data_IF_811511523718
#
_entry.id   IF_811511523718
#
_cell.length_a   1.000
_cell.length_b   1.000
_cell.length_c   1.000
_cell.angle_alpha   90.00
_cell.angle_beta   90.00
_cell.angle_gamma   90.00
#
_symmetry.space_group_name_H-M   'P 1'
#
loop_
_entity.id
_entity.type
_entity.pdbx_description
1 polymer ?
#
# COMPACT_ATOMS: atom_id res chain seq x y z
N UNK A 1 9.02 -65.10 12.82
CA UNK A 1 8.58 -64.43 11.46
C UNK A 1 7.85 -63.40 11.73
N UNK A 2 8.31 -62.70 13.23
CA UNK A 2 8.17 -60.96 13.84
C UNK A 2 8.84 -59.70 13.28
N UNK A 3 10.54 -60.44 13.02
CA UNK A 3 11.35 -59.33 12.13
C UNK A 3 11.26 -58.53 11.16
N UNK A 4 10.89 -59.69 10.41
CA UNK A 4 10.68 -59.15 9.19
C UNK A 4 9.39 -57.75 8.61
N UNK A 5 8.52 -58.07 9.28
CA UNK A 5 7.28 -57.11 9.43
C UNK A 5 7.71 -55.98 10.03
N UNK A 6 8.54 -56.00 11.07
CA UNK A 6 9.34 -54.55 11.86
C UNK A 6 10.11 -53.77 11.15
N UNK A 7 11.16 -54.71 10.13
CA UNK A 7 11.96 -54.27 8.95
C UNK A 7 11.34 -53.38 7.91
N UNK A 8 9.83 -54.38 7.39
CA UNK A 8 9.13 -53.80 6.21
C UNK A 8 8.44 -52.39 6.80
N UNK A 9 7.73 -52.39 7.99
CA UNK A 9 6.93 -51.01 8.22
C UNK A 9 8.44 -49.45 8.58
N UNK A 10 9.50 -50.15 9.13
CA UNK A 10 10.84 -49.43 9.23
C UNK A 10 10.92 -48.44 7.92
N UNK A 11 11.13 -49.66 6.69
CA UNK A 11 11.10 -49.33 5.51
C UNK A 11 10.31 -48.50 4.77
N UNK A 12 8.86 -49.08 4.73
CA UNK A 12 7.30 -47.71 4.57
C UNK A 12 7.79 -46.61 5.11
N UNK A 13 7.50 -46.23 6.65
CA UNK A 13 7.86 -45.20 7.30
C UNK A 13 8.96 -44.34 6.61
N UNK A 14 10.22 -44.74 6.59
CA UNK A 14 11.57 -43.98 5.91
C UNK A 14 10.79 -43.67 4.37
N UNK A 15 10.21 -44.14 3.64
CA UNK A 15 10.26 -43.70 2.40
C UNK A 15 8.88 -42.43 2.99
N UNK A 16 7.45 -42.60 3.98
CA UNK A 16 6.59 -42.05 3.53
C UNK A 16 7.59 -40.59 4.12
N UNK A 17 8.59 -40.24 5.07
CA UNK A 17 9.69 -39.29 5.50
C UNK A 17 9.94 -38.54 4.89
N UNK A 18 10.52 -39.49 3.55
CA UNK A 18 11.49 -38.87 2.33
C UNK A 18 10.85 -38.47 1.05
N UNK A 19 9.49 -38.96 0.77
CA UNK A 19 8.34 -38.52 0.27
C UNK A 19 7.84 -37.30 0.47
N UNK A 20 6.89 -37.04 2.06
CA UNK A 20 6.51 -35.97 2.64
C UNK A 20 7.76 -34.57 2.99
N UNK A 21 9.12 -34.67 3.22
CA UNK A 21 10.23 -33.76 2.79
C UNK A 21 10.41 -33.34 1.32
N UNK A 22 10.55 -34.33 0.91
CA UNK A 22 10.58 -34.03 -0.69
C UNK A 22 9.52 -32.83 -1.27
N UNK A 23 8.11 -33.34 -0.83
CA UNK A 23 6.40 -32.52 -1.11
C UNK A 23 6.83 -31.00 -0.48
N UNK A 24 7.52 -30.70 0.62
CA UNK A 24 7.52 -30.06 1.34
C UNK A 24 8.40 -29.10 0.70
N UNK A 25 9.60 -29.79 0.39
CA UNK A 25 10.64 -28.55 -0.38
C UNK A 25 10.10 -28.53 -1.91
N UNK A 26 9.39 -29.13 -2.66
CA UNK A 26 8.43 -28.43 -3.98
C UNK A 26 7.12 -28.12 -3.64
N UNK A 27 7.11 -27.85 -2.57
CA UNK A 27 5.60 -26.78 -2.78
C UNK A 27 6.19 -25.70 -2.07
N UNK A 28 7.35 -25.63 -1.14
CA UNK A 28 8.03 -24.54 -0.62
C UNK A 28 8.96 -23.71 -1.86
N UNK A 29 9.42 -24.58 -3.14
CA UNK A 29 9.63 -24.20 -3.92
C UNK A 29 8.59 -23.88 -4.75
N UNK A 30 7.70 -24.01 -5.11
CA UNK A 30 6.80 -23.22 -6.07
C UNK A 30 5.88 -22.23 -5.21
N UNK A 31 5.85 -22.14 -4.40
CA UNK A 31 5.52 -20.99 -3.76
C UNK A 31 6.73 -19.87 -3.64
N UNK A 32 8.03 -19.62 -4.10
CA UNK A 32 9.05 -19.16 -3.98
C UNK A 32 9.27 -18.63 -4.86
N UNK A 33 8.37 -19.44 -5.90
CA UNK A 33 8.33 -18.97 -7.75
C UNK A 33 6.87 -17.73 -8.11
N UNK A 34 6.05 -18.36 -7.35
CA UNK A 34 4.64 -17.98 -7.51
C UNK A 34 4.94 -16.23 -6.91
N UNK A 35 5.45 -16.26 -5.58
CA UNK A 35 5.69 -15.19 -4.73
C UNK A 35 6.82 -13.79 -5.66
N UNK A 36 7.53 -14.84 -6.11
CA UNK A 36 9.19 -14.24 -7.63
C UNK A 36 7.93 -13.47 -8.62
N UNK A 37 7.09 -14.34 -9.12
CA UNK A 37 6.29 -13.98 -9.95
C UNK A 37 5.65 -12.93 -10.01
N UNK A 38 5.05 -12.38 -8.42
CA UNK A 38 4.11 -11.71 -8.63
C UNK A 38 4.66 -10.14 -8.06
N UNK A 39 5.93 -10.62 -7.70
CA UNK A 39 6.57 -9.27 -7.04
C UNK A 39 6.71 -8.66 -8.90
N UNK A 40 7.25 -9.79 -9.98
CA UNK A 40 7.94 -8.91 -10.69
C UNK A 40 6.39 -7.90 -11.67
N UNK A 41 5.38 -8.68 -11.11
CA UNK A 41 4.01 -7.68 -11.73
C UNK A 41 3.76 -6.31 -11.06
N UNK A 42 3.88 -6.65 -9.55
CA UNK A 42 3.48 -5.58 -9.02
C UNK A 42 5.04 -4.52 -9.30
N UNK A 43 5.88 -4.82 -9.69
CA UNK A 43 7.31 -3.49 -9.63
C UNK A 43 6.86 -2.74 -10.99
N UNK A 44 6.58 -3.97 -12.55
CA UNK A 44 5.62 -3.53 -13.66
C UNK A 44 4.82 -2.78 -13.48
N UNK A 45 3.45 -3.01 -12.58
CA UNK A 45 2.61 -2.36 -12.03
C UNK A 45 3.14 -0.92 -11.24
N UNK A 46 3.84 -0.98 -10.57
CA UNK A 46 4.49 0.50 -9.80
C UNK A 46 5.02 1.79 -11.00
N UNK A 47 5.98 0.51 -11.80
CA UNK A 47 6.65 1.68 -12.83
C UNK A 47 5.37 2.72 -14.02
N UNK A 48 5.04 1.66 -14.44
CA UNK A 48 4.05 2.41 -15.39
C UNK A 48 3.25 3.25 -14.13
N UNK A 49 2.97 2.96 -13.17
CA UNK A 49 2.30 4.27 -12.77
C UNK A 49 3.44 5.60 -12.12
N UNK A 50 4.62 5.27 -11.98
CA UNK A 50 5.65 6.53 -11.99
C UNK A 50 5.62 6.85 -12.96
N UNK A 51 5.82 6.35 -14.53
CA UNK A 51 6.13 6.48 -15.33
C UNK A 51 4.63 7.60 -15.99
N UNK A 52 3.71 7.19 -15.66
CA UNK A 52 2.61 8.34 -15.96
C UNK A 52 2.60 9.20 -15.72
N UNK A 53 3.20 9.62 -13.71
CA UNK A 53 3.49 10.70 -12.66
C UNK A 53 4.71 11.56 -13.14
N UNK A 54 5.42 11.03 -13.71
CA UNK A 54 6.93 11.44 -13.80
C UNK A 54 6.53 12.48 -15.49
N UNK A 55 5.83 11.87 -16.30
CA UNK A 55 5.05 13.11 -17.87
C UNK A 55 4.69 13.87 -16.98
N UNK A 56 4.23 14.00 -16.18
CA UNK A 56 3.23 15.07 -15.79
C UNK A 56 4.35 16.01 -14.64
N UNK A 57 5.45 15.42 -14.43
CA UNK A 57 6.16 16.48 -13.20
C UNK A 57 6.28 17.81 -13.07
N UNK A 58 6.32 18.29 -14.11
CA UNK A 58 6.42 19.99 -14.31
C UNK A 58 5.27 20.21 -13.72
N UNK A 59 4.07 19.35 -13.39
CA UNK A 59 3.06 20.50 -13.21
C UNK A 59 2.83 20.18 -11.64
N UNK A 60 3.34 19.33 -10.96
CA UNK A 60 3.52 18.89 -9.89
C UNK A 60 3.41 19.88 -8.62
N UNK A 61 2.29 19.99 -7.76
CA UNK A 61 2.50 21.03 -6.95
C UNK A 61 3.65 20.92 -5.70
N UNK A 62 4.69 21.61 -4.96
CA UNK A 62 5.85 21.55 -3.99
C UNK A 62 5.49 19.92 -3.25
N UNK A 63 4.58 19.55 -3.08
CA UNK A 63 4.53 18.57 -1.68
C UNK A 63 4.68 17.32 -2.54
N UNK A 64 3.74 17.35 -3.36
CA UNK A 64 3.52 16.00 -4.41
C UNK A 64 5.39 15.83 -5.28
N UNK A 65 5.40 16.89 -5.62
CA UNK A 65 6.83 16.99 -6.31
C UNK A 65 8.12 16.44 -5.78
N UNK A 66 8.39 16.45 -4.09
CA UNK A 66 9.19 15.97 -3.20
C UNK A 66 9.14 14.60 -2.66
N UNK A 67 7.19 14.12 -2.50
CA UNK A 67 6.77 13.02 -2.24
C UNK A 67 7.32 12.00 -3.96
N UNK A 68 6.88 12.39 -4.96
CA UNK A 68 7.59 11.77 -6.04
C UNK A 68 8.89 11.73 -6.31
N UNK A 69 9.63 12.65 -5.69
CA UNK A 69 11.49 12.42 -5.98
C UNK A 69 11.91 11.70 -5.03
N UNK A 70 10.53 11.75 -3.58
CA UNK A 70 11.23 10.57 -2.60
C UNK A 70 11.06 9.41 -3.41
N UNK A 71 10.09 8.93 -3.60
CA UNK A 71 9.38 7.73 -4.57
C UNK A 71 10.78 7.48 -5.49
N UNK A 72 10.98 8.31 -6.47
CA UNK A 72 12.14 7.72 -7.63
C UNK A 72 13.16 7.80 -6.91
N UNK A 73 13.71 8.55 -5.83
CA UNK A 73 15.23 7.94 -5.33
C UNK A 73 15.85 6.86 -4.72
N UNK A 74 14.84 5.74 -5.07
CA UNK A 74 15.73 4.09 -5.02
C UNK A 74 15.54 4.06 -3.40
N UNK A 75 15.55 5.32 -2.30
CA UNK A 75 15.35 4.90 -0.81
C UNK A 75 14.22 3.52 -0.79
N UNK A 76 13.29 3.35 -1.25
CA UNK A 76 12.28 2.67 -1.38
C UNK A 76 12.19 1.14 -0.75
N UNK A 77 13.74 0.89 -2.19
CA UNK A 77 14.03 -0.33 -2.35
C UNK A 77 13.11 -1.71 -1.84
N UNK A 78 13.81 -2.14 -1.25
CA UNK A 78 13.05 -4.13 -0.87
C UNK A 78 12.14 -3.29 0.54
N UNK A 79 11.57 -1.87 0.66
CA UNK A 79 10.47 -1.52 1.43
C UNK A 79 9.44 -1.44 0.77
N UNK A 80 9.18 -1.78 -0.25
CA UNK A 80 7.77 -2.14 -1.07
C UNK A 80 7.40 -3.66 -0.84
N UNK A 81 6.78 -3.75 0.71
CA UNK A 81 6.86 -5.45 0.80
C UNK A 81 5.09 -5.74 0.35
N UNK A 82 4.83 -6.65 0.65
CA UNK A 82 3.15 -7.56 0.50
C UNK A 82 2.89 -7.85 1.89
N UNK A 83 1.59 -7.35 1.62
CA UNK A 83 0.52 -7.72 2.79
C UNK A 83 0.92 -9.06 4.17
N UNK A 84 1.37 -8.52 5.36
CA UNK A 84 1.42 -9.60 6.34
C UNK A 84 -0.06 -10.06 6.29
N UNK A 85 -0.56 -12.16 6.35
CA UNK A 85 -1.67 -12.78 7.12
C UNK A 85 -2.31 -12.00 7.83
N UNK A 86 -2.04 -11.29 8.47
CA UNK A 86 -2.59 -10.76 9.90
C UNK A 86 -2.94 -9.23 9.65
N UNK A 87 -3.02 -8.46 8.92
CA UNK A 87 -3.21 -7.46 8.29
C UNK A 87 -4.34 -7.58 7.18
N UNK A 88 -5.64 -7.33 7.34
CA UNK A 88 -6.79 -7.74 7.12
C UNK A 88 -6.55 -8.34 5.28
N UNK A 89 -7.39 -8.59 4.70
CA UNK A 89 -7.59 -9.10 3.95
C UNK A 89 -8.11 -8.00 2.47
N UNK A 90 -8.74 -6.86 3.03
CA UNK A 90 -9.53 -5.63 2.51
C UNK A 90 -8.65 -4.93 2.54
N UNK A 91 -7.65 -4.33 2.97
CA UNK A 91 -6.65 -3.29 3.05
C UNK A 91 -5.48 -3.32 1.30
N UNK A 92 -5.55 -2.32 0.68
CA UNK A 92 -5.20 -2.08 -0.43
C UNK A 92 -3.61 -1.95 -0.46
N UNK A 93 -3.60 -1.09 0.54
CA UNK A 93 -2.54 -0.33 0.50
C UNK A 93 -2.00 -0.03 1.91
N UNK A 94 -1.29 0.14 2.42
CA UNK A 94 -0.53 0.40 3.70
C UNK A 94 0.41 0.87 3.82
N UNK A 95 1.24 2.24 4.89
CA UNK A 95 2.59 2.28 5.66
C UNK A 95 2.87 1.15 6.60
N UNK A 96 4.01 1.20 7.01
CA UNK A 96 4.38 0.99 8.36
C UNK A 96 5.26 2.00 8.76
N UNK A 97 4.81 2.77 9.65
CA UNK A 97 5.50 3.95 10.03
C UNK A 97 6.79 3.99 11.06
N UNK A 98 7.01 2.89 11.40
CA UNK A 98 8.25 2.21 12.27
C UNK A 98 9.51 1.49 11.23
N UNK A 99 9.07 0.87 9.92
CA UNK A 99 9.86 -0.08 9.56
C UNK A 99 10.40 1.03 8.17
N UNK A 100 9.08 1.86 7.60
CA UNK A 100 9.34 3.14 6.79
C UNK A 100 8.75 2.06 5.48
N UNK A 101 7.93 0.88 5.72
CA UNK A 101 7.42 0.35 4.57
C UNK A 101 6.21 0.82 3.68
N UNK A 102 6.09 0.53 2.63
CA UNK A 102 4.53 0.38 1.83
C UNK A 102 4.27 -1.08 2.12
N UNK A 103 3.27 -2.00 2.45
CA UNK A 103 2.66 -2.74 2.54
C UNK A 103 1.29 -2.99 1.13
N UNK A 104 0.98 -3.77 -0.01
CA UNK A 104 0.75 -3.95 -1.06
C UNK A 104 -0.02 -4.83 -0.91
N UNK A 105 -1.48 -4.88 -1.32
CA UNK A 105 -2.16 -6.09 -1.34
C UNK A 105 -1.80 -6.58 -2.89
N UNK A 106 -0.88 -7.65 -3.23
CA UNK A 106 -1.16 -8.06 -4.90
C UNK A 106 -1.94 -8.85 -5.77
N UNK A 107 -3.12 -9.42 -4.92
CA UNK A 107 -4.68 -9.65 -5.46
C UNK A 107 -5.59 -8.52 -5.59
N UNK A 108 -5.37 -7.22 -5.33
CA UNK A 108 -6.33 -5.91 -5.56
C UNK A 108 -5.62 -5.87 -7.13
N UNK A 109 -6.60 -5.34 -7.94
CA UNK A 109 -6.38 -5.14 -9.62
C UNK A 109 -7.26 -3.88 -9.80
N UNK A 110 -6.73 -2.72 -10.01
CA UNK A 110 -7.34 -1.56 -10.19
C UNK A 110 -7.04 -0.92 -11.67
N UNK A 111 -7.70 -0.30 -12.45
CA UNK A 111 -6.81 0.87 -13.42
C UNK A 111 -5.88 1.40 -12.41
N UNK A 112 -4.85 1.82 -13.30
CA UNK A 112 -3.52 2.38 -13.43
C UNK A 112 -3.98 3.31 -12.21
N UNK A 113 -4.71 4.50 -12.98
CA UNK A 113 -5.11 5.64 -12.79
C UNK A 113 -5.64 5.85 -11.07
N UNK A 114 -6.61 5.20 -10.49
CA UNK A 114 -6.59 4.86 -9.21
C UNK A 114 -6.30 4.23 -8.03
N UNK A 115 -4.27 3.78 -8.62
CA UNK A 115 -3.60 3.44 -7.99
C UNK A 115 -3.00 4.70 -7.55
N UNK A 116 -2.39 5.65 -8.56
CA UNK A 116 -1.99 6.70 -8.15
C UNK A 116 -1.97 7.47 -6.70
N UNK A 117 -3.41 7.67 -6.46
CA UNK A 117 -3.80 8.56 -5.14
C UNK A 117 -3.27 7.64 -4.35
N UNK A 118 -3.46 6.09 -4.03
CA UNK A 118 -3.11 5.45 -3.09
C UNK A 118 -1.57 4.85 -2.72
N UNK A 119 -0.85 4.90 -3.76
CA UNK A 119 0.76 4.88 -4.03
C UNK A 119 1.39 6.47 -3.19
N UNK A 120 0.72 7.17 -3.70
CA UNK A 120 1.25 7.99 -3.48
C UNK A 120 0.92 8.88 -2.00
N UNK A 121 0.07 8.81 -1.56
CA UNK A 121 -0.49 8.89 -0.15
C UNK A 121 0.29 8.01 0.69
N UNK A 122 0.41 6.59 0.38
CA UNK A 122 1.00 5.62 1.70
C UNK A 122 2.83 6.12 1.30
N UNK A 123 3.60 6.51 0.91
CA UNK A 123 4.71 7.02 -0.15
C UNK A 123 4.67 8.19 0.70
N UNK A 124 3.30 9.42 0.60
CA UNK A 124 3.64 10.21 1.36
C UNK A 124 3.95 10.36 2.85
N UNK A 125 3.04 9.27 3.51
CA UNK A 125 3.53 8.82 5.06
C UNK A 125 4.67 8.83 4.95
N UNK A 126 5.70 7.78 4.40
CA UNK A 126 7.09 7.17 4.78
C UNK A 126 8.02 8.66 4.69
N UNK A 127 7.59 9.12 3.64
CA UNK A 127 8.16 11.10 3.39
C UNK A 127 8.45 11.42 4.71
N UNK A 128 7.24 11.84 5.06
CA UNK A 128 6.32 12.18 6.40
C UNK A 128 7.40 11.84 7.01
N UNK A 129 7.57 10.58 7.66
CA UNK A 129 8.20 10.05 8.58
C UNK A 129 9.47 9.94 8.62
N UNK A 130 10.71 9.84 7.71
CA UNK A 130 11.54 10.45 7.78
C UNK A 130 12.04 11.61 7.98
N UNK A 131 11.24 12.74 7.96
CA UNK A 131 11.59 14.01 8.55
C UNK A 131 11.33 14.79 9.93
N UNK A 132 9.83 13.17 10.36
CA UNK A 132 9.03 13.12 11.75
C UNK A 132 9.60 11.84 12.19
N UNK A 133 10.78 11.32 12.47
CA UNK A 133 10.63 10.27 13.22
C UNK A 133 10.54 9.55 14.33
N UNK A 134 9.66 8.33 14.87
CA UNK A 134 9.18 8.23 15.49
C UNK A 134 9.95 6.84 16.12
N UNK A 135 9.69 6.92 17.49
CA UNK A 135 10.71 6.23 18.34
C UNK A 135 9.75 4.80 19.25
N UNK A 136 8.29 5.82 19.29
CA UNK A 136 7.59 5.26 19.96
C UNK A 136 5.67 5.04 19.16
N UNK A 137 5.10 4.17 19.81
CA UNK A 137 3.91 4.46 19.53
C UNK A 137 3.23 5.88 20.01
N UNK A 138 3.47 6.21 21.01
CA UNK A 138 2.74 7.47 21.42
C UNK A 138 2.98 8.72 21.13
N UNK A 139 4.30 8.53 20.40
CA UNK A 139 4.93 9.39 19.21
C UNK A 139 4.36 9.59 18.18
N UNK A 140 3.96 8.54 17.49
CA UNK A 140 3.61 8.53 16.64
C UNK A 140 1.88 9.04 16.79
N UNK A 141 1.31 8.58 17.24
CA UNK A 141 -0.21 8.87 17.89
C UNK A 141 -0.27 10.47 17.62
N UNK A 142 0.18 11.60 18.59
CA UNK A 142 0.34 12.54 18.79
C UNK A 142 0.88 13.13 17.56
N UNK A 143 1.14 13.03 16.09
CA UNK A 143 1.32 13.32 14.90
C UNK A 143 0.39 12.41 13.68
N UNK A 144 -0.52 11.58 14.39
CA UNK A 144 -1.08 11.12 13.54
C UNK A 144 -2.14 11.50 12.56
N UNK A 145 -3.16 13.13 13.38
CA UNK A 145 -3.23 13.85 12.35
C UNK A 145 -2.41 15.03 11.74
N UNK A 146 -1.50 14.68 11.68
CA UNK A 146 -0.59 15.87 10.94
C UNK A 146 0.07 14.58 9.67
N UNK A 147 0.04 13.89 9.73
CA UNK A 147 0.84 12.78 9.03
C UNK A 147 -0.16 12.64 7.86
N UNK A 148 -1.32 12.33 8.39
CA UNK A 148 -2.38 11.86 7.65
C UNK A 148 -3.17 12.97 6.37
N UNK A 149 -2.73 14.09 7.37
CA UNK A 149 -3.41 15.46 6.31
C UNK A 149 -2.46 15.89 5.54
N UNK A 150 -1.30 15.31 5.85
CA UNK A 150 -0.08 15.34 4.92
C UNK A 150 0.06 14.32 3.16
N UNK A 151 -0.93 13.19 3.84
CA UNK A 151 -0.88 12.42 2.67
C UNK A 151 -2.11 12.59 2.23
N UNK A 152 -3.38 12.90 2.55
CA UNK A 152 -4.37 12.90 2.17
C UNK A 152 -4.71 14.34 1.45
N UNK A 153 -3.78 15.47 1.73
CA UNK A 153 -3.32 16.06 0.95
C UNK A 153 -2.44 15.66 -0.55
N UNK A 154 -1.39 14.86 -0.38
CA UNK A 154 -0.93 14.21 -1.57
C UNK A 154 -2.14 13.50 -2.47
N UNK A 155 -2.69 13.21 -1.85
CA UNK A 155 -3.81 11.87 -2.36
C UNK A 155 -4.78 13.37 -3.50
N UNK A 156 -5.42 13.95 -3.02
CA UNK A 156 -5.75 14.89 -3.30
C UNK A 156 -5.16 15.85 -4.78
N UNK A 157 -3.92 16.28 -4.72
CA UNK A 157 -2.74 16.91 -5.49
C UNK A 157 -2.50 15.73 -6.79
N UNK A 158 -2.71 14.56 -6.48
CA UNK A 158 -2.63 13.69 -7.26
C UNK A 158 -3.46 13.32 -8.41
N UNK A 159 -4.75 13.20 -7.48
CA UNK A 159 -6.07 12.87 -8.23
C UNK A 159 -6.73 14.13 -9.20
N UNK A 160 -6.08 15.30 -8.78
CA UNK A 160 -6.20 16.77 -10.22
C UNK A 160 -5.33 16.38 -11.54
N UNK A 161 -4.26 16.24 -10.89
CA UNK A 161 -3.65 15.50 -11.85
C UNK A 161 -3.71 14.71 -12.88
N UNK A 162 -4.32 13.76 -12.34
CA UNK A 162 -4.71 12.50 -12.41
C UNK A 162 -5.71 12.25 -14.08
N UNK A 163 -7.04 13.35 -13.07
CA UNK A 163 -8.26 13.55 -13.83
C UNK A 163 -7.51 14.77 -14.92
N UNK A 164 -7.03 15.64 -15.13
CA UNK A 164 -6.35 16.70 -15.75
C UNK A 164 -5.72 15.43 -17.12
N UNK A 165 -4.48 14.84 -16.86
CA UNK A 165 -4.02 13.96 -17.75
C UNK A 165 -4.38 12.77 -18.05
N UNK A 166 -5.09 11.93 -17.43
CA UNK A 166 -5.66 10.69 -17.56
C UNK A 166 -7.12 10.69 -16.77
N UNK A 167 -8.13 11.15 -17.90
CA UNK A 167 -8.93 11.48 -16.98
C UNK A 167 -9.78 10.00 -17.13
N UNK A 168 -10.71 9.46 -15.45
CA UNK A 168 -11.29 8.27 -15.04
C UNK A 168 -12.28 7.97 -15.56
N UNK A 169 -13.14 8.00 -16.88
CA UNK A 169 -14.68 7.79 -16.88
C UNK A 169 -15.28 7.14 -16.18
N UNK A 170 -16.15 7.54 -15.51
CA UNK A 170 -16.98 6.72 -14.53
C UNK A 170 -17.47 5.37 -14.89
N UNK A 171 -18.37 5.38 -15.68
CA UNK A 171 -19.05 4.60 -16.84
C UNK A 171 -17.69 3.34 -16.59
N UNK A 172 -16.22 3.47 -17.13
CA UNK A 172 -15.44 2.54 -18.13
C UNK A 172 -15.73 1.75 -16.41
N UNK A 173 -15.61 1.84 -14.95
CA UNK A 173 -15.33 1.51 -13.81
C UNK A 173 -16.30 0.11 -13.72
N UNK A 174 -15.43 -1.00 -13.63
CA UNK A 174 -16.32 -2.49 -13.94
C UNK A 174 -16.46 -2.95 -12.43
N UNK A 175 -15.59 -2.64 -10.81
CA UNK A 175 -16.14 -2.93 -9.73
C UNK A 175 -16.80 -2.17 -9.07
N UNK A 176 -17.01 -2.43 -7.93
CA UNK A 176 -17.76 -2.09 -6.65
C UNK A 176 -16.49 -0.89 -5.81
N UNK A 177 -15.01 -1.40 -5.99
CA UNK A 177 -13.98 -0.88 -5.35
C UNK A 177 -14.00 0.33 -6.27
N UNK A 178 -13.84 0.05 -7.10
CA UNK A 178 -13.02 1.39 -8.38
C UNK A 178 -14.13 2.37 -8.23
N UNK A 179 -15.33 2.26 -8.44
CA UNK A 179 -16.53 3.39 -8.41
C UNK A 179 -16.09 3.76 -6.72
N UNK A 180 -16.13 3.20 -5.93
CA UNK A 180 -16.10 4.09 -4.62
C UNK A 180 -15.03 4.57 -4.60
N UNK A 181 -13.58 4.26 -5.06
CA UNK A 181 -12.41 4.86 -5.04
C UNK A 181 -12.53 6.19 -5.47
N UNK A 182 -13.50 6.15 -6.71
CA UNK A 182 -13.20 7.17 -7.96
C UNK A 182 -14.28 8.47 -7.30
N UNK A 183 -15.34 7.89 -6.93
CA UNK A 183 -16.35 8.89 -5.50
C UNK A 183 -15.54 9.45 -4.59
N UNK A 184 -14.48 8.75 -3.82
CA UNK A 184 -13.97 9.79 -2.45
C UNK A 184 -13.10 10.45 -3.17
N UNK A 185 -12.07 10.25 -4.15
CA UNK A 185 -11.19 10.78 -4.40
C UNK A 185 -11.54 12.00 -5.30
N UNK A 186 -12.93 11.83 -5.51
CA UNK A 186 -13.49 13.09 -6.66
C UNK A 186 -14.19 14.11 -5.50
N UNK A 187 -14.70 13.82 -4.51
CA UNK A 187 -15.33 14.66 -3.29
C UNK A 187 -14.61 14.62 -2.57
N UNK A 188 -13.33 13.96 -2.85
CA UNK A 188 -12.37 14.82 -1.19
C UNK A 188 -11.33 15.73 -1.84
N UNK A 189 -11.28 15.36 -3.49
CA UNK A 189 -10.23 16.68 -4.16
C UNK A 189 -11.24 18.03 -4.28
N UNK A 190 -12.44 18.09 -4.38
CA UNK A 190 -13.70 18.82 -4.31
C UNK A 190 -13.10 19.65 -3.00
N UNK A 191 -12.75 19.10 -2.12
CA UNK A 191 -13.29 19.70 -0.77
C UNK A 191 -11.61 20.29 -0.67
N UNK A 192 -10.64 19.55 -0.69
CA UNK A 192 -9.05 19.90 -0.52
C UNK A 192 -8.89 21.27 -1.33
N UNK A 193 -9.89 21.69 -2.71
CA UNK A 193 -9.54 22.70 -3.79
C UNK A 193 -10.26 23.66 -3.56
N UNK A 194 -11.34 23.52 -2.53
CA UNK A 194 -12.23 24.46 -2.22
C UNK A 194 -11.35 24.98 -0.41
N UNK A 195 -10.98 24.12 0.61
CA UNK A 195 -10.52 24.27 1.59
C UNK A 195 -8.99 25.53 1.18
N UNK A 196 -7.96 24.90 -0.05
CA UNK A 196 -7.30 25.99 -0.11
C UNK A 196 -7.16 27.61 -1.04
N UNK A 197 -8.48 27.50 -1.26
CA UNK A 197 -8.69 28.34 -1.90
C UNK A 197 -9.82 29.25 -0.31
N UNK A 198 -9.49 29.13 0.35
CA UNK A 198 -9.72 29.67 1.63
C UNK A 198 -11.51 29.74 2.18
N UNK A 199 -11.74 28.57 1.77
CA UNK A 199 -13.50 28.02 2.39
C UNK A 199 -13.38 27.60 3.39
N UNK A 200 -13.82 27.86 4.81
CA UNK A 200 -13.82 27.69 5.95
C UNK A 200 -14.49 26.18 6.00
N UNK A 201 -15.67 26.59 5.68
CA UNK A 201 -16.39 25.12 5.23
C UNK A 201 -15.77 24.21 5.29
N UNK A 202 -15.49 24.08 4.39
CA UNK A 202 -14.79 23.22 3.35
C UNK A 202 -13.15 22.52 4.09
N UNK A 203 -12.97 23.66 4.95
CA UNK A 203 -11.63 23.17 5.84
C UNK A 203 -12.10 22.53 7.01
N UNK A 204 -13.49 22.49 7.28
CA UNK A 204 -13.77 21.70 8.64
C UNK A 204 -14.31 20.94 7.80
N UNK A 205 -14.72 20.19 6.78
CA UNK A 205 -15.07 19.38 5.91
C UNK A 205 -13.83 18.03 5.81
N UNK A 206 -12.71 18.67 5.57
CA UNK A 206 -11.58 18.61 5.33
C UNK A 206 -10.78 17.92 6.82
N UNK A 207 -10.79 18.68 7.43
CA UNK A 207 -10.68 18.58 8.79
C UNK A 207 -11.68 16.76 9.51
N UNK A 208 -12.52 16.82 9.09
CA UNK A 208 -13.55 15.37 9.30
C UNK A 208 -13.11 14.54 8.80
N UNK A 209 -12.52 14.47 7.47
CA UNK A 209 -12.01 13.17 6.54
C UNK A 209 -10.69 13.09 6.85
N UNK A 210 -9.69 13.80 7.81
CA UNK A 210 -8.72 13.21 8.07
C UNK A 210 -9.27 12.53 9.58
N UNK A 211 -10.13 12.97 10.52
CA UNK A 211 -10.62 12.40 11.54
C UNK A 211 -10.93 10.81 11.64
N UNK A 212 -11.46 10.68 10.35
CA UNK A 212 -12.44 9.80 10.01
C UNK A 212 -11.10 8.53 9.75
N UNK A 213 -9.99 8.55 9.01
CA UNK A 213 -8.99 8.05 8.54
C UNK A 213 -8.03 7.64 10.31
N UNK A 214 -8.12 8.34 10.97
CA UNK A 214 -6.91 8.45 11.98
C UNK A 214 -7.46 7.17 12.94
N UNK A 215 -8.52 6.88 13.14
CA UNK A 215 -8.97 5.49 13.47
C UNK A 215 -8.49 4.44 12.88
N UNK A 216 -8.80 3.83 11.97
CA UNK A 216 -8.12 2.94 10.76
C UNK A 216 -6.85 2.93 11.11
N UNK A 217 -6.05 3.97 10.96
CA UNK A 217 -4.25 4.50 10.75
C UNK A 217 -4.30 3.38 11.91
N UNK A 218 -4.98 4.13 13.43
CA UNK A 218 -3.86 3.74 14.96
C UNK A 218 -4.13 2.03 15.33
N UNK A 219 -5.28 1.77 14.69
CA UNK A 219 -5.81 -0.05 14.60
C UNK A 219 -4.38 -0.89 14.35
N UNK A 220 -3.79 -0.85 12.39
CA UNK A 220 -3.28 -1.37 11.98
C UNK A 220 -1.61 -0.69 12.60
N UNK A 221 -1.45 0.39 12.60
CA UNK A 221 -0.11 0.98 13.24
C UNK A 221 0.38 0.46 14.40
N UNK A 222 -0.15 0.07 15.23
CA UNK A 222 -0.24 -0.79 16.44
C UNK A 222 0.67 -2.14 16.16
N UNK A 223 -0.08 -2.86 15.35
CA UNK A 223 0.35 -4.33 15.15
C UNK A 223 1.81 -3.74 13.89
N UNK A 224 1.97 -2.90 13.56
CA UNK A 224 2.95 -2.83 12.90
C UNK A 224 4.15 -2.54 13.60
N UNK A 225 4.18 -1.44 14.57
CA UNK A 225 5.20 -1.20 15.80
C UNK A 225 5.81 -2.60 16.82
N UNK A 226 5.16 -3.35 16.73
CA UNK A 226 5.19 -4.44 17.45
C UNK A 226 6.09 -5.15 17.06
N UNK A 227 6.21 -5.88 15.45
CA UNK A 227 7.25 -5.97 14.86
C UNK A 227 8.80 -5.13 14.72
#
# INVERSE_FOLDING_TARGET
MPHQNKLLIFLVLIIFIIGSVSIYFYLQKQAKEKEAGQIKTLLAEINEIINLMDAVKSEMPPELLETHEYLMSGVLGEKLYRTDPRLKDNVIMYHGVKTQSVFINPNVRLKKELWIPILYHEVAHNYWHTKNPVKTFEEFRSQLFNSENYATTINAQAWDLVMKHYPVIKEELKTELEQRLFKIYSDETEIYNEMIKGNPEAKELWNKIIEADLKEQKEYQKVLFEK
#
